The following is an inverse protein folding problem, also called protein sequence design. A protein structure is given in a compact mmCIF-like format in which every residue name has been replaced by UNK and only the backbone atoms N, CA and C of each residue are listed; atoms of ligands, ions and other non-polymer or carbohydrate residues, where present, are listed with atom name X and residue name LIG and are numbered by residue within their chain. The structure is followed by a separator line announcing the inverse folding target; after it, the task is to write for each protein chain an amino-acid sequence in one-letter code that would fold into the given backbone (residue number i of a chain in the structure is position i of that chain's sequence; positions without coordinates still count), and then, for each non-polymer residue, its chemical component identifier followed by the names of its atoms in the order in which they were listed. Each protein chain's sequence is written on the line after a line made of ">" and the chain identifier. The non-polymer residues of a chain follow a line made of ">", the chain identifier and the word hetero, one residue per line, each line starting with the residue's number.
data_IF_822816264595
#
_entry.id   IF_822816264595
#
_cell.length_a   1.000
_cell.length_b   1.000
_cell.length_c   1.000
_cell.angle_alpha   90.00
_cell.angle_beta   90.00
_cell.angle_gamma   90.00
#
_symmetry.space_group_name_H-M   'P 1'
#
loop_
_entity.id
_entity.type
_entity.pdbx_description
1 polymer ?
#
# COMPACT_ATOMS: atom_id res chain seq x y z
N UNK A 1 -1.14 -9.78 9.10
CA UNK A 1 0.47 -10.13 10.06
C UNK A 1 0.91 -8.93 10.60
N UNK A 2 1.69 -8.73 11.64
CA UNK A 2 2.45 -8.11 12.44
C UNK A 2 3.59 -7.81 12.44
N UNK A 3 4.03 -6.80 11.81
CA UNK A 3 5.75 -6.43 11.74
C UNK A 3 6.31 -5.23 12.42
N UNK A 4 7.57 -4.89 12.37
CA UNK A 4 8.21 -4.05 13.30
C UNK A 4 9.30 -3.18 12.17
N UNK A 5 9.18 -2.01 12.61
CA UNK A 5 10.43 -1.24 11.85
C UNK A 5 10.32 -0.65 10.79
N UNK A 6 10.96 -0.23 9.82
CA UNK A 6 11.24 0.41 8.62
C UNK A 6 11.66 -0.36 7.81
N UNK A 7 12.23 -1.38 7.98
CA UNK A 7 13.05 -2.55 7.48
C UNK A 7 12.36 -3.37 6.15
N UNK A 8 12.50 -3.08 5.38
CA UNK A 8 11.80 -3.46 3.79
C UNK A 8 10.63 -2.92 3.54
N UNK A 9 10.14 -1.61 4.24
CA UNK A 9 8.60 -1.36 4.34
C UNK A 9 8.15 -1.35 2.87
N UNK A 10 8.82 -0.35 1.98
CA UNK A 10 8.42 -1.11 -0.03
C UNK A 10 7.97 -2.12 -0.04
N UNK A 11 9.05 -3.11 0.16
CA UNK A 11 8.77 -4.56 -0.40
C UNK A 11 7.47 -5.34 0.69
N UNK A 12 7.21 -4.97 1.67
CA UNK A 12 6.24 -5.25 2.75
C UNK A 12 5.02 -5.11 2.27
N UNK A 13 4.71 -3.88 1.61
CA UNK A 13 3.89 -3.20 1.27
C UNK A 13 2.90 -3.08 -0.05
N UNK A 14 4.34 -3.58 -1.01
CA UNK A 14 4.33 -4.27 -2.14
C UNK A 14 3.38 -5.16 -2.11
N UNK A 15 4.35 -6.46 -1.69
CA UNK A 15 3.76 -7.36 -1.28
C UNK A 15 2.22 -8.29 -0.56
N UNK A 16 2.16 -6.94 0.39
CA UNK A 16 0.64 -6.75 1.23
C UNK A 16 0.00 -6.68 -0.20
N UNK A 17 0.01 -5.29 -0.86
CA UNK A 17 -0.98 -5.48 -2.20
C UNK A 17 -1.56 -6.47 -3.24
N UNK A 18 -0.01 -7.21 -3.46
CA UNK A 18 0.11 -8.40 -4.63
C UNK A 18 -0.95 -9.83 -3.56
N UNK A 19 -0.84 -9.74 -2.40
CA UNK A 19 -1.35 -11.01 -1.95
C UNK A 19 -2.91 -10.56 -1.25
N UNK A 20 -3.26 -9.29 -1.49
CA UNK A 20 -4.57 -8.79 -0.59
C UNK A 20 -4.53 -9.05 0.76
N UNK A 21 -3.24 -9.35 1.36
CA UNK A 21 -2.94 -9.75 3.29
C UNK A 21 -2.78 -8.20 3.63
N UNK A 22 -3.74 -8.54 4.63
CA UNK A 22 -3.98 -6.77 5.53
C UNK A 22 -2.37 -7.01 6.26
N UNK A 23 -1.66 -6.40 6.74
CA UNK A 23 -0.40 -5.79 7.25
C UNK A 23 -0.57 -4.92 8.04
N UNK A 24 -0.08 -4.82 9.37
CA UNK A 24 0.24 -4.10 10.20
C UNK A 24 2.09 -3.66 10.64
N UNK A 25 2.15 -2.49 11.16
CA UNK A 25 3.97 -2.27 11.01
C UNK A 25 3.97 -1.25 12.23
N UNK A 26 4.40 -1.64 13.26
CA UNK A 26 4.60 -0.81 14.34
C UNK A 26 5.99 -0.23 14.49
N UNK A 27 6.44 0.74 15.56
CA UNK A 27 7.37 1.18 15.94
C UNK A 27 8.50 1.69 14.88
N UNK A 28 8.05 2.07 13.71
CA UNK A 28 8.72 2.75 12.73
C UNK A 28 9.51 4.31 12.78
N UNK A 29 10.76 4.10 12.43
CA UNK A 29 11.70 4.72 12.89
C UNK A 29 11.65 5.04 14.77
N UNK A 30 11.12 4.90 15.26
CA UNK A 30 10.46 5.11 16.53
C UNK A 30 11.48 5.29 17.45
N UNK A 31 13.22 4.90 17.31
CA UNK A 31 14.34 5.20 18.10
C UNK A 31 15.13 6.81 17.34
N UNK A 32 14.74 6.71 16.25
CA UNK A 32 15.44 7.60 15.69
C UNK A 32 15.30 9.32 15.55
N UNK A 33 16.35 10.18 15.42
CA UNK A 33 16.22 11.31 15.31
C UNK A 33 15.01 11.71 15.26
N UNK A 34 14.19 11.57 13.95
CA UNK A 34 13.15 11.72 13.17
C UNK A 34 11.81 10.65 13.23
N UNK A 35 11.10 10.84 14.32
CA UNK A 35 10.11 9.66 14.28
C UNK A 35 8.88 9.46 13.00
N UNK A 36 8.22 8.33 12.81
CA UNK A 36 7.54 8.24 12.46
C UNK A 36 7.97 7.85 10.81
N UNK A 37 6.64 7.67 9.71
CA UNK A 37 7.07 8.27 8.67
C UNK A 37 7.75 9.18 7.48
N UNK A 38 8.78 9.11 6.89
CA UNK A 38 8.79 10.05 6.04
C UNK A 38 8.07 10.38 4.74
N UNK A 39 8.29 11.61 4.21
CA UNK A 39 7.47 12.25 2.98
C UNK A 39 7.49 11.06 2.10
N UNK A 40 8.64 10.13 1.93
CA UNK A 40 8.60 9.59 0.38
C UNK A 40 7.71 8.14 0.63
N UNK A 41 7.89 7.56 2.24
CA UNK A 41 7.24 6.40 2.30
C UNK A 41 5.59 6.97 2.35
N UNK A 42 4.86 8.30 3.04
CA UNK A 42 3.52 8.61 2.74
C UNK A 42 3.52 8.52 1.17
N UNK A 43 4.19 9.51 0.36
CA UNK A 43 4.43 9.37 -1.23
C UNK A 43 3.72 8.08 -1.47
N UNK A 44 4.73 7.00 -0.96
CA UNK A 44 4.27 5.47 -1.72
C UNK A 44 3.01 4.84 -1.09
N UNK A 45 2.49 5.21 0.10
CA UNK A 45 1.31 5.22 0.36
C UNK A 45 -0.22 5.51 -0.36
N UNK A 46 0.04 6.53 -0.39
CA UNK A 46 -0.73 7.74 -1.66
C UNK A 46 -0.81 7.34 -3.06
N UNK A 47 0.26 6.57 -3.52
CA UNK A 47 0.30 5.94 -4.61
C UNK A 47 -0.42 4.78 -4.57
N UNK A 48 -0.21 3.71 -3.28
CA UNK A 48 -0.66 2.57 -3.25
C UNK A 48 -2.68 2.99 -3.42
N UNK A 49 -2.98 3.62 -2.53
CA UNK A 49 -4.29 3.88 -2.43
C UNK A 49 -5.04 4.01 -3.60
N UNK A 50 -4.19 4.71 -4.48
CA UNK A 50 -4.69 5.48 -5.90
C UNK A 50 -4.49 4.28 -6.84
N UNK A 51 -4.09 3.31 -6.85
CA UNK A 51 -3.69 1.99 -7.20
C UNK A 51 -4.50 0.99 -7.37
N UNK A 52 -4.90 0.76 -6.46
CA UNK A 52 -5.41 -0.10 -5.37
C UNK A 52 -7.16 0.16 -5.10
N UNK A 53 -8.04 -0.29 -5.27
CA UNK A 53 -8.98 0.05 -5.17
C UNK A 53 -9.96 -0.23 -3.71
N UNK A 54 -10.80 0.39 -3.22
CA UNK A 54 -10.97 0.03 -1.47
C UNK A 54 -9.80 -0.23 -0.67
N UNK A 55 -8.75 0.13 -1.25
CA UNK A 55 -7.37 0.32 0.07
C UNK A 55 -7.68 0.75 1.32
N UNK A 56 -7.93 0.54 2.41
CA UNK A 56 -7.85 1.47 3.46
C UNK A 56 -6.22 1.53 4.18
N UNK A 57 -5.94 2.62 4.48
CA UNK A 57 -4.33 3.09 5.40
C UNK A 57 -4.85 4.01 6.40
N UNK A 58 -4.19 3.62 7.62
CA UNK A 58 -4.43 3.76 8.70
C UNK A 58 -3.21 4.25 9.24
N UNK A 59 -2.70 5.63 9.39
CA UNK A 59 -1.96 5.69 10.40
C UNK A 59 -1.61 6.60 11.87
N UNK A 60 -1.05 6.42 12.39
CA UNK A 60 -0.91 7.40 13.70
C UNK A 60 -0.56 8.78 13.55
N UNK A 61 -0.94 9.60 14.96
CA UNK A 61 -0.95 10.72 14.89
C UNK A 61 0.98 11.11 14.61
N UNK A 62 1.82 10.05 15.27
CA UNK A 62 3.28 10.45 14.67
C UNK A 62 3.60 9.68 13.87
N UNK A 63 2.60 8.43 13.32
CA UNK A 63 3.54 7.96 11.93
C UNK A 63 4.39 6.67 12.26
N UNK A 64 4.29 6.62 13.80
CA UNK A 64 4.96 5.30 13.85
C UNK A 64 4.64 3.79 14.02
N UNK A 65 3.00 3.81 13.76
CA UNK A 65 2.28 2.66 13.30
C UNK A 65 1.00 3.00 12.49
N UNK A 66 1.78 2.21 11.37
CA UNK A 66 1.06 1.34 9.85
C UNK A 66 -0.03 0.41 10.22
N UNK A 67 -1.49 0.92 9.73
CA UNK A 67 -1.85 -0.79 8.67
C UNK A 67 -2.26 -0.26 7.90
N UNK A 68 -2.33 -0.95 7.07
CA UNK A 68 -2.53 -1.36 5.50
C UNK A 68 -3.90 -2.63 5.76
N UNK A 69 -4.98 -2.41 4.75
CA UNK A 69 -5.61 -3.57 4.78
C UNK A 69 -6.03 -2.92 2.84
N UNK A 70 -5.03 -4.02 2.23
CA UNK A 70 -5.47 -3.49 0.71
C UNK A 70 -6.92 -4.34 0.41
N UNK A 71 -7.70 -3.54 -0.10
CA UNK A 71 -8.90 -3.77 -0.60
C UNK A 71 -8.68 -4.73 -1.67
N UNK A 72 -9.36 -5.73 -2.24
CA UNK A 72 -9.45 -6.51 -2.94
C UNK A 72 -10.98 -7.14 -3.66
N UNK A 73 -11.25 -6.47 -4.39
CA UNK A 73 -12.04 -7.32 -5.12
C UNK A 73 -11.66 -8.43 -6.30
N UNK A 74 -11.59 -9.46 -5.78
CA UNK A 74 -11.73 -10.63 -5.99
C UNK A 74 -12.55 -11.10 -8.03
N UNK A 75 -13.54 -10.01 -7.83
CA UNK A 75 -13.89 -9.65 -9.37
C UNK A 75 -13.27 -9.54 -10.11
N UNK A 76 -12.21 -8.54 -9.88
CA UNK A 76 -11.24 -7.24 -10.83
C UNK A 76 -9.93 -7.96 -11.19
N UNK A 77 -9.34 -9.49 -10.68
CA UNK A 77 -8.47 -9.66 -11.50
C UNK A 77 -8.64 -9.50 -13.27
N UNK A 78 -9.89 -9.08 -13.56
CA UNK A 78 -9.72 -9.32 -14.66
C UNK A 78 -9.77 -8.05 -15.41
N UNK A 79 -10.33 -6.89 -14.75
CA UNK A 79 -10.71 -6.08 -15.57
C UNK A 79 -9.89 -4.22 -15.35
N UNK A 80 -8.26 -4.98 -14.55
CA UNK A 80 -7.66 -4.51 -14.87
C UNK A 80 -6.30 -4.59 -15.63
N UNK A 81 -6.21 -5.94 -16.07
CA UNK A 81 -5.83 -5.99 -17.24
C UNK A 81 -6.34 -5.84 -18.21
N UNK A 82 -7.65 -5.86 -18.73
CA UNK A 82 -8.79 -5.33 -19.35
C UNK A 82 -8.80 -4.16 -20.01
N UNK A 83 -8.26 -3.23 -19.16
CA UNK A 83 -8.73 -1.90 -19.01
C UNK A 83 -7.31 -1.37 -19.95
N UNK A 84 -6.37 -1.67 -20.20
CA UNK A 84 -5.37 -1.83 -20.75
C UNK A 84 -5.11 -2.22 -22.44
N UNK A 85 -5.87 -2.93 -23.03
CA UNK A 85 -6.52 -3.94 -23.70
C UNK A 85 -7.71 -3.13 -24.14
N UNK A 86 -8.73 -2.56 -23.92
CA UNK A 86 -10.08 -2.15 -24.05
C UNK A 86 -9.60 -0.54 -25.00
N UNK A 87 -8.58 0.28 -24.23
CA UNK A 87 -7.79 1.69 -24.44
C UNK A 87 -7.43 1.78 -25.94
N UNK A 88 -6.80 -0.22 -26.15
CA UNK A 88 -5.69 0.22 -27.35
C UNK A 88 -6.92 -0.65 -28.74
N UNK A 89 -7.83 -0.81 -28.04
CA UNK A 89 -8.99 -1.47 -29.33
C UNK A 89 -9.88 -0.18 -29.86
N UNK A 90 -10.06 0.85 -28.85
CA UNK A 90 -10.67 2.15 -29.34
C UNK A 90 -10.65 2.84 -30.45
N UNK A 91 -9.30 2.84 -31.11
CA UNK A 91 -8.60 3.74 -32.23
C UNK A 91 -8.28 2.72 -33.71
N UNK A 92 -9.18 1.65 -33.90
CA UNK A 92 -9.73 1.08 -35.14
C UNK A 92 -10.85 1.09 -35.21
#
# INVERSE_FOLDING_TARGET
>A
MKLKGSQFLRQRLLHSTLTATPIIIKDIHADDASPGLPLYEISLLRLLEKISDDCTVEINEIGTNLRCKPGFSLEESASCMTADLAGQLAIF
#
